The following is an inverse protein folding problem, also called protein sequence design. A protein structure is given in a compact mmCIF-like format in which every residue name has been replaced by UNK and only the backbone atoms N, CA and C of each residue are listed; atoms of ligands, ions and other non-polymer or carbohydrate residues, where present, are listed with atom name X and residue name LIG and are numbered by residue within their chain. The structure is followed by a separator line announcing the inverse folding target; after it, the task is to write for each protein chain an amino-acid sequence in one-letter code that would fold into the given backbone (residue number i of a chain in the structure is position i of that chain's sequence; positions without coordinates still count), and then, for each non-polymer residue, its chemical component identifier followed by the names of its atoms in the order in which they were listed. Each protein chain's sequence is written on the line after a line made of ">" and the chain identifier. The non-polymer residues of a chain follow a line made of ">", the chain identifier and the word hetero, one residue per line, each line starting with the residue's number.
data_IF_862766764208
#
_entry.id   IF_862766764208
#
_cell.length_a   1.000
_cell.length_b   1.000
_cell.length_c   1.000
_cell.angle_alpha   90.00
_cell.angle_beta   90.00
_cell.angle_gamma   90.00
#
_symmetry.space_group_name_H-M   'P 1'
#
loop_
_entity.id
_entity.type
_entity.pdbx_description
1 polymer ?
#
# COMPACT_ATOMS: atom_id res chain seq x y z
N UNK A 1 -22.33 20.45 25.44
CA UNK A 1 -22.28 19.52 25.89
C UNK A 1 -21.87 20.36 27.27
N UNK A 2 -22.12 19.92 28.65
CA UNK A 2 -21.41 20.14 29.61
C UNK A 2 -20.46 18.37 30.01
N UNK A 3 -19.01 18.95 29.78
CA UNK A 3 -18.15 17.69 30.27
C UNK A 3 -18.04 18.07 31.84
N UNK A 4 -18.59 16.74 32.40
CA UNK A 4 -18.49 16.77 34.35
C UNK A 4 -17.43 16.21 34.24
N UNK A 5 -16.94 17.07 34.75
CA UNK A 5 -15.73 16.49 35.74
C UNK A 5 -15.94 16.81 37.09
N UNK A 6 -16.08 15.55 38.45
CA UNK A 6 -16.09 16.15 38.92
C UNK A 6 -16.28 17.35 39.93
N UNK A 7 -17.58 17.59 39.72
CA UNK A 7 -18.82 18.91 40.79
C UNK A 7 -18.80 20.03 39.82
N UNK A 8 -18.22 20.20 38.79
CA UNK A 8 -18.46 21.17 37.68
C UNK A 8 -18.81 21.11 36.26
N UNK A 9 -19.76 21.68 35.78
CA UNK A 9 -20.47 21.74 34.68
C UNK A 9 -19.65 22.48 33.34
N UNK A 10 -18.88 22.36 32.77
CA UNK A 10 -17.79 23.06 31.89
C UNK A 10 -19.08 23.10 30.72
N UNK A 11 -19.29 24.21 30.13
CA UNK A 11 -20.10 24.41 29.03
C UNK A 11 -18.79 24.75 27.61
N UNK A 12 -19.23 24.00 26.70
CA UNK A 12 -17.86 24.07 25.68
C UNK A 12 -18.71 24.75 24.74
N UNK A 13 -18.51 26.22 24.18
CA UNK A 13 -19.64 26.87 23.41
C UNK A 13 -18.96 26.32 22.00
N UNK A 14 -20.03 26.48 21.23
CA UNK A 14 -20.27 25.83 19.84
C UNK A 14 -20.36 24.00 19.57
N UNK A 15 -20.29 23.31 20.62
CA UNK A 15 -20.14 21.77 20.43
C UNK A 15 -21.33 21.09 21.10
N UNK A 16 -21.94 20.97 20.07
CA UNK A 16 -23.25 20.25 19.90
C UNK A 16 -23.45 18.65 19.80
N UNK A 17 -24.25 17.59 21.23
CA UNK A 17 -24.24 16.14 20.80
C UNK A 17 -25.45 15.54 20.15
N UNK A 18 -24.88 14.60 19.60
CA UNK A 18 -26.22 14.00 18.52
C UNK A 18 -25.72 12.35 19.04
N UNK A 19 -26.28 11.50 18.28
CA UNK A 19 -26.74 10.26 18.93
C UNK A 19 -25.48 9.91 18.19
N UNK A 20 -24.79 9.87 17.26
CA UNK A 20 -23.62 9.82 16.75
C UNK A 20 -22.20 10.41 16.61
N UNK A 21 -20.98 10.26 17.22
CA UNK A 21 -20.20 11.02 17.61
C UNK A 21 -19.49 11.90 16.21
N UNK A 22 -19.58 11.33 14.68
CA UNK A 22 -19.45 11.90 13.76
C UNK A 22 -20.86 13.24 13.59
N UNK A 23 -21.56 12.67 13.68
CA UNK A 23 -22.84 13.71 13.50
C UNK A 23 -22.43 15.12 14.38
N UNK A 24 -22.75 14.69 15.99
CA UNK A 24 -22.25 15.65 16.85
C UNK A 24 -20.53 16.28 16.33
N UNK A 25 -19.76 15.92 16.54
CA UNK A 25 -18.43 16.56 15.34
C UNK A 25 -18.80 17.82 14.17
N UNK A 26 -19.31 17.03 13.09
CA UNK A 26 -20.31 18.12 12.27
C UNK A 26 -21.21 18.96 11.90
N UNK A 27 -21.99 18.68 13.16
CA UNK A 27 -22.92 19.61 13.58
C UNK A 27 -22.23 20.37 14.38
N UNK A 28 -21.43 20.49 15.16
CA UNK A 28 -20.80 21.46 16.18
C UNK A 28 -20.10 22.40 15.39
N UNK A 29 -19.50 23.77 16.33
CA UNK A 29 -18.79 25.02 15.42
C UNK A 29 -17.43 24.65 16.66
N UNK A 30 -16.58 25.00 15.58
CA UNK A 30 -15.17 25.06 16.51
C UNK A 30 -14.69 26.90 17.26
N UNK A 31 -16.13 27.15 17.87
CA UNK A 31 -15.63 28.87 18.28
C UNK A 31 -15.02 28.78 19.78
N UNK A 32 -14.37 27.70 20.64
CA UNK A 32 -13.95 27.72 21.56
C UNK A 32 -12.34 28.20 21.44
N UNK A 33 -12.25 27.70 19.73
CA UNK A 33 -10.27 28.07 19.37
C UNK A 33 -10.53 29.57 19.61
N UNK A 34 -11.17 30.11 18.93
CA UNK A 34 -11.08 31.41 18.64
C UNK A 34 -11.86 32.51 19.87
N UNK A 35 -12.31 31.87 20.67
CA UNK A 35 -12.95 32.91 21.69
C UNK A 35 -12.02 33.08 22.96
N UNK A 36 -11.79 34.04 23.03
CA UNK A 36 -11.23 35.33 24.91
C UNK A 36 -12.08 34.30 25.86
N UNK A 37 -12.36 33.11 25.97
CA UNK A 37 -13.37 32.51 26.70
C UNK A 37 -12.22 31.31 27.29
N UNK A 38 -11.96 31.49 28.28
CA UNK A 38 -11.13 30.41 29.13
C UNK A 38 -11.71 28.53 28.86
N UNK A 39 -12.11 28.41 27.42
CA UNK A 39 -12.51 27.24 27.24
C UNK A 39 -11.38 26.41 26.66
N UNK A 40 -10.48 27.04 26.18
CA UNK A 40 -9.33 26.31 25.37
C UNK A 40 -8.46 25.83 26.55
N UNK A 41 -7.95 26.78 27.57
CA UNK A 41 -7.35 26.46 28.81
C UNK A 41 -7.79 25.04 29.57
N UNK A 42 -9.03 25.46 29.72
CA UNK A 42 -9.72 24.49 29.84
C UNK A 42 -9.90 22.78 29.51
N UNK A 43 -9.87 22.91 28.28
CA UNK A 43 -9.63 21.45 27.64
C UNK A 43 -8.31 21.19 27.57
N UNK A 44 -6.99 22.15 27.35
CA UNK A 44 -5.82 21.55 27.83
C UNK A 44 -5.15 21.14 28.82
N UNK A 45 -5.68 21.99 29.89
CA UNK A 45 -5.67 21.37 31.41
C UNK A 45 -6.21 20.27 31.86
N UNK A 46 -7.53 20.16 31.69
CA UNK A 46 -8.08 19.01 32.34
C UNK A 46 -8.46 17.57 30.98
N UNK A 47 -8.27 17.71 29.83
CA UNK A 47 -8.35 16.61 29.16
C UNK A 47 -7.25 16.40 28.70
N UNK A 48 -6.11 17.37 28.10
CA UNK A 48 -4.85 17.03 27.05
C UNK A 48 -3.77 16.76 28.29
N UNK A 49 -4.35 17.30 29.39
CA UNK A 49 -3.08 17.07 30.50
C UNK A 49 -1.80 18.03 30.34
N UNK A 50 -2.25 19.30 29.54
CA UNK A 50 -0.92 19.73 29.01
C UNK A 50 -0.32 20.76 30.35
N UNK A 51 0.48 19.85 30.66
CA UNK A 51 0.63 20.31 31.93
C UNK A 51 2.73 21.47 31.65
N UNK A 52 2.75 21.65 30.58
CA UNK A 52 4.00 22.61 29.73
C UNK A 52 3.68 24.31 30.01
N UNK A 53 3.38 24.81 30.73
CA UNK A 53 2.97 26.12 30.99
C UNK A 53 4.08 27.18 30.08
N UNK A 54 4.96 27.12 30.07
CA UNK A 54 6.31 27.71 29.28
C UNK A 54 5.51 28.03 28.10
N UNK A 55 4.77 27.16 27.20
CA UNK A 55 4.33 27.43 25.77
C UNK A 55 3.05 28.12 25.80
N UNK A 56 2.26 29.33 26.07
CA UNK A 56 1.19 29.81 25.90
C UNK A 56 0.71 28.92 24.78
N UNK A 57 -0.59 28.90 25.12
CA UNK A 57 -1.71 28.45 23.66
C UNK A 57 -2.28 29.31 23.75
N UNK A 58 -2.13 30.21 23.11
CA UNK A 58 -3.25 31.93 22.61
C UNK A 58 -4.39 31.46 21.64
N UNK A 59 -5.95 31.78 22.24
CA UNK A 59 -6.69 31.41 20.98
C UNK A 59 -6.48 32.10 20.01
N UNK A 60 -6.67 31.59 18.44
CA UNK A 60 -6.81 31.82 17.28
C UNK A 60 -7.50 33.21 17.52
N UNK A 61 -6.72 34.11 16.05
CA UNK A 61 -7.23 35.48 15.74
C UNK A 61 -8.39 35.25 14.56
N UNK A 62 -9.64 35.77 14.99
CA UNK A 62 -10.65 35.90 14.54
C UNK A 62 -10.61 36.31 12.80
N UNK A 63 -9.44 37.36 12.98
CA UNK A 63 -9.41 38.53 11.98
C UNK A 63 -8.71 37.92 11.00
N UNK A 64 -8.04 36.62 10.89
CA UNK A 64 -7.16 35.52 9.65
C UNK A 64 -8.55 34.58 9.45
N UNK A 65 -9.33 34.71 9.77
CA UNK A 65 -10.35 34.11 8.93
C UNK A 65 -11.44 34.65 7.75
N UNK A 66 -11.26 34.29 6.53
CA UNK A 66 -11.75 35.12 5.38
C UNK A 66 -12.82 34.61 4.64
N UNK A 67 -12.84 33.12 4.68
CA UNK A 67 -14.20 32.54 4.05
C UNK A 67 -14.79 31.99 4.98
N UNK A 68 -14.44 31.54 5.91
CA UNK A 68 -15.44 30.83 7.00
C UNK A 68 -15.52 32.37 8.34
N UNK A 69 -16.35 31.72 8.93
CA UNK A 69 -16.55 32.59 10.92
C UNK A 69 -16.33 31.35 11.82
N UNK A 70 -16.74 32.38 12.88
CA UNK A 70 -16.62 31.28 14.40
C UNK A 70 -17.93 30.34 14.17
N UNK A 71 -19.09 30.99 13.34
CA UNK A 71 -20.25 30.41 13.74
C UNK A 71 -20.22 29.03 12.66
N UNK A 72 -19.17 28.84 11.99
CA UNK A 72 -19.35 27.80 10.59
C UNK A 72 -19.04 26.61 11.57
N UNK A 73 -20.12 25.24 11.29
CA UNK A 73 -19.98 24.18 11.94
C UNK A 73 -18.78 23.78 10.80
N UNK A 74 -18.31 22.48 11.77
CA UNK A 74 -17.18 21.60 10.94
C UNK A 74 -17.78 20.97 9.91
N UNK A 75 -19.11 20.37 9.54
CA UNK A 75 -19.39 20.26 8.27
C UNK A 75 -18.86 20.95 7.60
N UNK A 76 -19.39 22.38 7.39
CA UNK A 76 -19.61 23.46 6.58
C UNK A 76 -17.77 23.35 6.20
N UNK A 77 -16.60 23.76 7.46
CA UNK A 77 -15.32 23.66 7.01
C UNK A 77 -14.71 22.56 6.20
N UNK A 78 -15.36 21.14 6.76
CA UNK A 78 -15.17 19.98 5.70
C UNK A 78 -15.28 20.33 4.67
N UNK A 79 -16.55 20.75 4.30
CA UNK A 79 -16.74 20.58 2.92
C UNK A 79 -15.62 21.82 2.22
N UNK A 80 -15.32 22.77 2.50
CA UNK A 80 -14.43 23.41 2.16
C UNK A 80 -12.97 23.22 2.56
N UNK A 81 -12.49 21.85 2.82
CA UNK A 81 -11.42 21.60 3.16
C UNK A 81 -10.38 22.40 4.16
N UNK A 82 -11.30 23.03 5.01
CA UNK A 82 -10.30 24.26 6.27
C UNK A 82 -9.87 25.39 5.58
N UNK A 83 -9.90 25.41 4.29
CA UNK A 83 -8.99 26.29 3.54
C UNK A 83 -9.96 27.65 3.32
N UNK A 84 -9.03 28.62 4.42
CA UNK A 84 -9.42 30.20 4.32
C UNK A 84 -9.20 30.77 3.01
N UNK A 85 -7.80 30.48 2.57
CA UNK A 85 -7.66 31.08 1.40
C UNK A 85 -6.42 30.66 0.83
N UNK A 86 -6.44 31.11 -0.42
CA UNK A 86 -5.58 30.00 -1.69
C UNK A 86 -4.20 30.97 -2.13
N UNK A 87 -3.11 31.06 -1.20
CA UNK A 87 -2.19 32.05 -1.85
C UNK A 87 -1.25 31.59 -3.33
N UNK A 88 -1.39 32.18 -3.79
CA UNK A 88 -0.87 32.07 -5.37
C UNK A 88 0.55 32.32 -5.47
N UNK A 89 1.37 33.23 -4.70
CA UNK A 89 2.22 33.84 -4.89
C UNK A 89 3.33 33.22 -3.73
N UNK A 90 3.15 32.10 -3.01
CA UNK A 90 3.81 31.72 -2.28
C UNK A 90 4.90 30.12 -2.86
N UNK A 91 5.92 30.50 -2.89
CA UNK A 91 7.39 29.82 -3.62
C UNK A 91 6.94 28.58 -2.72
N UNK A 92 6.17 27.32 -3.91
CA UNK A 92 6.39 25.46 -3.48
C UNK A 92 7.85 25.50 -2.80
N UNK A 93 8.35 25.54 -3.41
CA UNK A 93 9.66 25.53 -3.49
C UNK A 93 10.30 25.50 -2.21
N UNK A 94 10.48 26.87 -2.10
CA UNK A 94 11.06 27.25 -0.15
C UNK A 94 10.02 26.70 0.63
N UNK A 95 8.62 26.63 0.50
CA UNK A 95 7.59 25.86 1.44
C UNK A 95 8.01 24.59 1.91
N UNK A 96 8.74 24.02 0.65
CA UNK A 96 8.86 22.45 0.43
C UNK A 96 10.29 22.56 1.36
N UNK A 97 11.18 23.56 1.06
CA UNK A 97 12.38 23.31 1.96
C UNK A 97 12.58 23.45 3.42
N UNK A 98 11.37 24.71 3.74
CA UNK A 98 11.35 25.08 4.96
C UNK A 98 10.04 23.56 6.28
N UNK A 99 10.61 22.81 5.04
CA UNK A 99 9.70 21.54 5.80
C UNK A 99 9.84 19.98 5.36
N UNK A 100 11.00 19.79 4.85
CA UNK A 100 11.47 19.10 4.24
C UNK A 100 12.28 17.87 5.33
N UNK A 101 11.61 16.55 5.48
CA UNK A 101 11.89 16.14 6.45
C UNK A 101 13.42 15.86 6.83
N UNK A 102 14.24 15.58 7.89
CA UNK A 102 15.36 15.33 7.61
C UNK A 102 16.11 13.81 6.98
N UNK A 103 15.02 13.02 7.52
CA UNK A 103 14.77 11.38 6.86
C UNK A 103 13.66 11.28 6.21
N UNK A 104 13.32 10.73 5.02
CA UNK A 104 11.63 10.56 4.62
C UNK A 104 11.92 8.88 4.68
N UNK A 105 10.52 8.36 5.55
CA UNK A 105 10.30 6.96 5.59
C UNK A 105 9.14 6.71 4.64
N UNK A 106 9.49 5.44 3.97
CA UNK A 106 7.97 5.24 2.67
C UNK A 106 7.29 4.26 3.65
N UNK A 107 6.32 3.69 3.91
CA UNK A 107 5.79 2.02 3.89
C UNK A 107 5.05 2.04 2.57
N UNK A 108 5.67 0.58 2.00
CA UNK A 108 5.11 0.36 0.83
C UNK A 108 3.91 -0.82 1.84
N UNK A 109 3.13 -0.34 2.30
CA UNK A 109 1.94 -1.13 2.35
C UNK A 109 1.62 -1.93 0.40
N UNK A 110 2.04 -2.67 0.22
CA UNK A 110 1.40 -4.13 -0.77
C UNK A 110 0.25 -4.61 -0.51
N UNK A 111 -1.04 -3.93 -0.30
CA UNK A 111 -2.24 -4.21 -0.77
C UNK A 111 -2.19 -5.47 -1.63
N UNK A 112 -2.59 -7.06 -1.63
CA UNK A 112 -2.32 -7.83 -2.16
C UNK A 112 -3.09 -7.77 -3.08
N UNK A 113 -2.62 -7.37 -4.78
CA UNK A 113 -3.43 -7.20 -5.33
C UNK A 113 -4.21 -8.32 -5.81
N UNK A 114 -5.84 -8.89 -5.24
CA UNK A 114 -6.20 -10.76 -6.21
C UNK A 114 -5.99 -11.05 -7.38
N UNK A 115 -5.42 -10.29 -8.37
CA UNK A 115 -5.15 -10.33 -9.91
C UNK A 115 -3.63 -10.37 -9.87
N UNK A 116 -2.84 -10.11 -9.14
CA UNK A 116 -1.61 -10.45 -8.83
C UNK A 116 -1.50 -11.79 -8.54
N UNK A 117 -2.34 -12.74 -7.35
CA UNK A 117 -1.98 -13.52 -6.55
C UNK A 117 -2.63 -14.99 -7.50
N UNK A 118 -3.89 -14.64 -8.19
CA UNK A 118 -4.24 -15.32 -9.66
C UNK A 118 -3.11 -15.30 -10.83
N UNK A 119 -2.12 -14.41 -10.89
CA UNK A 119 -1.66 -14.24 -12.19
C UNK A 119 -0.21 -15.51 -11.58
N UNK A 120 0.02 -15.28 -10.36
CA UNK A 120 1.49 -16.15 -9.57
C UNK A 120 0.43 -17.34 -9.95
N UNK A 121 -0.35 -18.11 -9.57
CA UNK A 121 -0.91 -19.64 -9.73
C UNK A 121 -1.34 -19.79 -10.88
N UNK A 122 -1.35 -19.64 -11.83
CA UNK A 122 -1.41 -19.52 -13.34
C UNK A 122 0.01 -20.07 -13.72
N UNK A 123 0.90 -19.38 -13.72
CA UNK A 123 2.10 -19.23 -13.76
C UNK A 123 2.67 -20.04 -13.48
N UNK A 124 2.87 -20.45 -12.28
CA UNK A 124 3.08 -21.39 -11.40
C UNK A 124 3.00 -23.19 -11.87
N UNK A 125 1.55 -22.84 -11.94
CA UNK A 125 0.99 -23.90 -12.61
C UNK A 125 1.50 -24.60 -14.14
N UNK A 126 1.50 -23.15 -15.01
CA UNK A 126 1.83 -23.86 -16.31
C UNK A 126 3.19 -24.16 -16.22
N UNK A 127 4.37 -23.27 -15.59
CA UNK A 127 5.81 -23.84 -15.48
C UNK A 127 6.11 -25.03 -14.78
N UNK A 128 5.77 -25.41 -14.16
CA UNK A 128 5.61 -26.74 -13.14
C UNK A 128 5.31 -28.06 -13.93
N UNK A 129 4.25 -27.76 -14.88
CA UNK A 129 3.89 -28.93 -15.87
C UNK A 129 4.73 -28.78 -16.72
N UNK A 130 5.73 -28.13 -17.22
CA UNK A 130 5.89 -27.92 -18.60
C UNK A 130 7.11 -28.55 -17.92
N UNK A 131 7.97 -27.99 -17.00
CA UNK A 131 9.11 -28.03 -16.32
C UNK A 131 9.39 -30.07 -15.95
N UNK A 132 8.02 -30.51 -15.45
CA UNK A 132 8.20 -31.68 -15.02
C UNK A 132 7.75 -32.50 -16.38
N UNK A 133 6.84 -32.18 -16.98
CA UNK A 133 7.29 -33.12 -18.22
C UNK A 133 8.29 -33.19 -19.68
N UNK A 134 9.85 -32.34 -18.88
CA UNK A 134 11.04 -32.38 -19.23
C UNK A 134 11.75 -33.13 -18.21
N UNK A 135 11.54 -32.67 -16.94
CA UNK A 135 12.71 -33.74 -15.67
C UNK A 135 11.96 -35.12 -15.96
N UNK A 136 10.85 -35.09 -15.69
CA UNK A 136 10.53 -37.14 -15.21
C UNK A 136 10.89 -37.65 -16.55
N UNK A 137 11.21 -37.55 -17.57
CA UNK A 137 11.72 -38.50 -18.51
C UNK A 137 13.42 -38.60 -18.68
N UNK A 138 13.92 -37.58 -18.17
CA UNK A 138 15.34 -37.58 -17.98
C UNK A 138 15.65 -38.06 -16.48
N UNK A 139 15.10 -38.19 -15.56
CA UNK A 139 15.09 -39.15 -14.22
C UNK A 139 14.85 -40.18 -14.69
N UNK A 140 14.19 -40.72 -15.45
CA UNK A 140 13.78 -41.82 -15.43
C UNK A 140 14.58 -42.98 -16.17
N UNK A 141 14.95 -42.41 -17.80
CA UNK A 141 16.33 -42.53 -18.26
C UNK A 141 17.26 -42.41 -17.29
N UNK A 142 17.66 -41.95 -16.12
CA UNK A 142 19.18 -41.67 -15.35
C UNK A 142 18.60 -42.76 -14.90
N UNK A 143 17.65 -42.99 -13.43
CA UNK A 143 17.40 -44.69 -12.74
C UNK A 143 17.43 -45.51 -13.64
N UNK A 144 17.04 -46.01 -14.95
CA UNK A 144 16.84 -47.07 -15.56
C UNK A 144 18.47 -47.42 -16.14
N UNK A 145 19.10 -46.06 -16.30
CA UNK A 145 20.81 -46.32 -16.43
C UNK A 145 21.59 -46.94 -15.37
N UNK A 146 21.63 -46.04 -14.35
CA UNK A 146 21.99 -46.40 -13.46
C UNK A 146 21.60 -47.84 -12.44
N UNK A 147 20.60 -48.55 -12.86
CA UNK A 147 20.00 -49.99 -12.75
C UNK A 147 20.83 -50.75 -13.83
N UNK A 148 21.16 -50.78 -14.79
CA UNK A 148 21.59 -51.73 -16.18
C UNK A 148 23.02 -51.61 -15.97
N UNK A 149 23.88 -50.22 -15.74
CA UNK A 149 25.45 -50.25 -15.25
C UNK A 149 25.93 -50.99 -14.26
N UNK A 150 24.91 -51.15 -13.07
CA UNK A 150 24.97 -51.75 -11.66
C UNK A 150 24.86 -53.11 -12.40
N UNK A 151 23.96 -53.64 -13.14
CA UNK A 151 23.91 -55.15 -13.82
C UNK A 151 24.80 -55.45 -15.21
N UNK A 152 25.64 -54.41 -15.84
CA UNK A 152 26.33 -55.12 -16.97
C UNK A 152 27.51 -54.07 -17.06
N UNK A 153 28.09 -54.73 -16.25
CA UNK A 153 29.77 -53.94 -15.63
C UNK A 153 30.90 -54.84 -17.35
N UNK A 154 30.29 -55.22 -18.38
CA UNK A 154 31.21 -55.77 -19.04
C UNK A 154 31.40 -55.29 -20.30
N UNK A 155 31.48 -54.12 -21.34
CA UNK A 155 31.15 -53.44 -22.64
C UNK A 155 31.16 -51.78 -22.26
N UNK A 156 31.99 -50.94 -22.12
CA UNK A 156 32.36 -49.51 -21.57
C UNK A 156 32.24 -48.57 -22.45
N UNK A 157 32.78 -48.61 -24.04
CA UNK A 157 32.58 -47.47 -24.75
C UNK A 157 31.84 -47.12 -25.62
N UNK A 158 31.32 -48.08 -26.46
CA UNK A 158 30.06 -47.90 -27.63
C UNK A 158 28.77 -47.62 -26.91
N UNK A 159 28.67 -47.55 -25.34
CA UNK A 159 27.28 -47.11 -25.12
C UNK A 159 27.04 -45.58 -24.90
N UNK A 160 28.09 -45.15 -23.97
CA UNK A 160 28.93 -43.40 -24.20
C UNK A 160 28.10 -42.76 -25.31
N UNK A 161 28.67 -42.95 -26.14
CA UNK A 161 28.46 -42.71 -27.50
C UNK A 161 26.80 -42.55 -28.21
N UNK A 162 26.12 -44.25 -27.80
CA UNK A 162 24.55 -43.70 -27.99
C UNK A 162 23.97 -42.92 -27.03
N UNK A 163 24.43 -42.55 -25.86
CA UNK A 163 23.55 -41.53 -25.11
C UNK A 163 23.47 -40.01 -25.35
N UNK A 164 24.86 -39.57 -26.06
CA UNK A 164 25.23 -38.10 -26.41
C UNK A 164 24.24 -38.25 -27.73
N UNK A 165 24.19 -39.56 -28.74
CA UNK A 165 23.02 -38.97 -29.73
C UNK A 165 22.17 -38.96 -29.32
N UNK A 166 21.14 -39.80 -28.56
CA UNK A 166 20.16 -39.94 -27.92
C UNK A 166 19.57 -38.66 -26.87
N UNK A 167 20.35 -38.05 -26.71
CA UNK A 167 20.28 -36.61 -25.91
C UNK A 167 20.28 -35.59 -27.17
N UNK A 168 20.91 -35.62 -27.90
CA UNK A 168 20.92 -34.19 -29.04
C UNK A 168 19.43 -34.76 -29.75
N UNK A 169 18.96 -35.81 -30.16
CA UNK A 169 18.10 -36.02 -30.94
C UNK A 169 16.95 -35.91 -30.38
N UNK A 170 16.75 -36.15 -28.75
CA UNK A 170 15.53 -35.51 -27.80
C UNK A 170 15.78 -34.26 -28.25
N UNK A 171 17.05 -33.20 -28.07
CA UNK A 171 16.98 -31.85 -28.01
C UNK A 171 16.52 -31.19 -29.06
N UNK A 172 17.05 -31.74 -30.25
CA UNK A 172 16.31 -31.47 -31.51
C UNK A 172 14.64 -31.56 -31.76
N UNK A 173 14.13 -32.29 -31.49
CA UNK A 173 12.78 -32.40 -31.04
C UNK A 173 12.02 -31.84 -30.35
N UNK A 174 12.35 -31.42 -29.09
CA UNK A 174 11.91 -30.46 -28.09
C UNK A 174 12.04 -29.28 -28.65
N UNK A 175 13.39 -29.13 -29.46
CA UNK A 175 13.21 -27.54 -30.02
C UNK A 175 12.16 -27.36 -31.38
N UNK A 176 12.32 -28.54 -32.10
CA UNK A 176 11.43 -28.23 -32.94
C UNK A 176 9.63 -28.36 -32.50
N UNK A 177 8.98 -28.82 -31.67
CA UNK A 177 7.72 -28.60 -30.46
C UNK A 177 7.55 -28.00 -30.06
N UNK A 178 8.68 -27.20 -29.45
CA UNK A 178 8.68 -25.73 -28.87
C UNK A 178 8.24 -24.28 -29.89
N UNK A 179 9.10 -24.37 -30.94
CA UNK A 179 9.33 -23.52 -32.35
C UNK A 179 7.43 -23.52 -32.87
N UNK A 180 7.03 -25.11 -33.55
CA UNK A 180 5.84 -24.88 -33.79
C UNK A 180 4.82 -24.78 -32.72
N UNK A 181 5.23 -25.10 -31.54
CA UNK A 181 4.10 -24.27 -30.22
C UNK A 181 3.90 -22.59 -30.17
N UNK A 182 5.30 -22.38 -29.91
CA UNK A 182 5.58 -21.29 -30.52
C UNK A 182 4.74 -19.99 -32.01
N UNK A 183 4.79 -20.48 -32.66
CA UNK A 183 4.60 -20.19 -34.27
C UNK A 183 2.77 -20.57 -34.23
N UNK A 184 2.33 -21.47 -33.79
CA UNK A 184 0.86 -21.59 -33.52
C UNK A 184 0.30 -20.49 -32.30
N UNK A 185 0.70 -20.00 -31.72
CA UNK A 185 0.84 -18.85 -30.57
C UNK A 185 1.25 -17.98 -30.90
N UNK A 186 0.33 -17.50 -32.18
CA UNK A 186 0.29 -16.31 -32.74
C UNK A 186 0.10 -14.97 -31.90
N UNK A 187 0.56 -14.60 -31.07
CA UNK A 187 0.90 -13.66 -29.86
C UNK A 187 0.48 -12.49 -29.79
N UNK A 188 1.26 -11.98 -31.42
CA UNK A 188 1.22 -10.42 -32.01
C UNK A 188 0.06 -10.99 -33.23
N UNK A 189 -0.78 -10.31 -33.05
CA UNK A 189 -1.88 -9.96 -33.50
C UNK A 189 -1.17 -9.14 -34.55
N UNK A 190 -0.28 -8.39 -35.42
CA UNK A 190 0.11 -7.33 -36.43
C UNK A 190 -1.59 -6.83 -37.06
N UNK A 191 -1.56 -5.82 -36.33
CA UNK A 191 -2.96 -4.83 -36.72
C UNK A 191 -1.87 -4.06 -38.08
N UNK A 192 -2.99 -4.89 -38.94
CA UNK A 192 -2.45 -3.80 -40.31
C UNK A 192 -4.11 -3.19 -40.83
#
# INVERSE_FOLDING_TARGET
>A
MVIVSSSTTITVPGFVWRCSAMDSILSSTLQCLYSNTNCLQIILLRYINYTNTAVPVPPLNVSQLFRTSINSTVATLADNLFVEEWKTSLSHIQYFNMCVPSICQYTYVRRANYLYVIRMFLTFYGGLTLALSLLVPLMVKLILRCRHQIITKQDNNRERIAIIIRFRTFYQRLSETLKTKITDFNIFQTYS
#
